data_IF_945603985834
#
_entry.id   IF_945603985834
#
_cell.length_a   1.000
_cell.length_b   1.000
_cell.length_c   1.000
_cell.angle_alpha   90.00
_cell.angle_beta   90.00
_cell.angle_gamma   90.00
#
_symmetry.space_group_name_H-M   'P 1'
#
loop_
_entity.id
_entity.type
_entity.pdbx_description
1 polymer ?
#
# COMPACT_ATOMS: atom_id res chain seq x y z
N UNK A 1 8.45 44.09 -11.46
CA UNK A 1 7.60 42.99 -11.08
C UNK A 1 8.47 41.91 -11.65
N UNK A 2 8.63 41.09 -10.43
CA UNK A 2 9.54 40.01 -11.38
C UNK A 2 7.96 38.28 -11.46
N UNK A 3 7.81 38.62 -12.01
CA UNK A 3 6.78 37.53 -12.43
C UNK A 3 7.13 36.01 -12.88
N UNK A 4 6.85 35.11 -11.75
CA UNK A 4 7.23 33.98 -11.42
C UNK A 4 6.77 32.89 -12.84
N UNK A 5 7.85 32.41 -13.44
CA UNK A 5 7.82 31.47 -14.77
C UNK A 5 7.84 30.06 -13.96
N UNK A 6 7.03 29.29 -14.46
CA UNK A 6 7.40 27.48 -13.88
C UNK A 6 7.99 26.56 -15.41
N UNK A 7 9.13 26.24 -15.17
CA UNK A 7 9.82 25.20 -15.80
C UNK A 7 9.91 24.25 -15.21
N UNK A 8 9.00 22.63 -15.74
CA UNK A 8 9.05 21.72 -14.69
C UNK A 8 9.96 20.70 -16.19
N UNK A 9 10.86 20.33 -15.52
CA UNK A 9 11.67 19.29 -17.09
C UNK A 9 11.52 17.89 -16.18
N UNK A 10 11.43 17.25 -15.17
CA UNK A 10 10.87 16.50 -15.10
C UNK A 10 10.19 16.00 -13.24
N UNK A 11 8.81 15.85 -13.18
CA UNK A 11 8.30 15.40 -12.10
C UNK A 11 8.94 13.79 -12.17
N UNK A 12 9.44 13.39 -10.80
CA UNK A 12 10.11 11.97 -10.89
C UNK A 12 9.40 11.80 -9.49
N UNK A 13 8.14 10.93 -9.32
CA UNK A 13 7.15 10.55 -7.75
C UNK A 13 8.44 9.26 -7.92
N UNK A 14 9.55 9.64 -6.30
CA UNK A 14 10.32 8.44 -6.37
C UNK A 14 9.49 8.05 -5.02
N UNK A 15 9.81 7.51 -3.82
CA UNK A 15 9.09 6.58 -2.86
C UNK A 15 9.86 7.20 -1.31
N UNK A 16 9.53 7.92 -0.55
CA UNK A 16 10.20 7.62 0.69
C UNK A 16 8.68 8.79 1.74
N UNK A 17 8.31 8.50 2.90
CA UNK A 17 7.24 8.94 3.47
C UNK A 17 7.69 10.63 4.32
N UNK A 18 6.43 11.14 4.29
CA UNK A 18 5.40 11.84 5.38
C UNK A 18 4.22 11.92 5.63
N UNK A 19 3.62 11.46 7.07
CA UNK A 19 2.21 10.68 7.08
C UNK A 19 1.11 12.09 7.08
N UNK A 20 -0.04 11.72 7.14
CA UNK A 20 -1.17 11.02 7.28
C UNK A 20 -2.65 10.81 6.82
N UNK A 21 -2.68 9.67 6.55
CA UNK A 21 -3.90 9.74 5.67
C UNK A 21 -5.57 9.45 6.78
N UNK A 22 -6.37 10.49 6.66
CA UNK A 22 -7.40 9.79 7.16
C UNK A 22 -7.86 8.88 6.37
N UNK A 23 -8.90 8.03 7.76
CA UNK A 23 -9.82 6.84 7.03
C UNK A 23 -10.35 6.69 5.72
N UNK A 24 -9.71 6.59 4.54
CA UNK A 24 -10.74 5.82 3.45
C UNK A 24 -9.98 4.43 3.58
N UNK A 25 -11.58 3.48 4.14
CA UNK A 25 -11.57 2.13 4.34
C UNK A 25 -11.13 1.57 3.04
N UNK A 26 -9.38 0.97 3.12
CA UNK A 26 -9.09 0.36 1.85
C UNK A 26 -9.71 -0.90 1.73
N UNK A 27 -8.99 -1.28 0.31
CA UNK A 27 -9.78 -2.58 -0.06
C UNK A 27 -9.00 -3.47 0.50
N UNK A 28 -9.90 -4.62 1.66
CA UNK A 28 -9.15 -6.07 1.98
C UNK A 28 -8.61 -6.95 0.95
N UNK A 29 -6.97 -6.80 1.01
CA UNK A 29 -6.12 -7.15 0.21
C UNK A 29 -6.10 -8.88 0.03
N UNK A 30 -6.62 -9.25 1.31
CA UNK A 30 -6.45 -10.69 1.22
C UNK A 30 -7.32 -11.20 0.45
N UNK A 31 -8.23 -11.22 0.37
CA UNK A 31 -9.75 -11.12 -0.27
C UNK A 31 -9.49 -12.06 -1.92
N UNK A 32 -7.94 -11.86 -2.15
CA UNK A 32 -7.34 -11.84 -3.78
C UNK A 32 -5.90 -12.66 -3.75
N UNK A 33 -6.06 -12.89 -2.58
CA UNK A 33 -4.75 -14.08 -2.07
C UNK A 33 -4.86 -15.00 -1.88
N UNK A 34 -4.26 -16.11 -1.32
CA UNK A 34 -3.86 -17.21 -1.41
C UNK A 34 -3.70 -18.17 0.09
N UNK A 35 -4.34 -18.37 0.79
CA UNK A 35 -4.32 -18.72 2.07
C UNK A 35 -3.91 -20.47 2.03
N UNK A 36 -3.27 -20.99 3.14
CA UNK A 36 -2.57 -22.16 3.20
C UNK A 36 -2.52 -22.14 5.02
N UNK A 37 -2.19 -23.46 5.73
CA UNK A 37 -2.02 -23.50 7.11
C UNK A 37 -0.88 -25.29 6.95
N UNK A 38 -0.60 -24.95 7.74
CA UNK A 38 0.49 -26.12 8.73
C UNK A 38 -0.54 -27.84 8.24
N UNK A 39 -1.83 -28.05 8.47
CA UNK A 39 -2.40 -29.18 8.75
C UNK A 39 -3.82 -28.96 8.52
N UNK A 40 -4.49 -29.50 8.13
CA UNK A 40 -5.80 -29.12 7.82
C UNK A 40 -6.70 -30.61 9.18
N UNK A 41 -7.39 -30.25 10.03
CA UNK A 41 -8.11 -30.59 10.90
C UNK A 41 -8.66 -32.54 10.24
N UNK A 42 -8.49 -33.55 10.59
CA UNK A 42 -8.29 -34.80 10.29
C UNK A 42 -9.92 -35.34 11.39
N UNK A 43 -11.09 -34.81 10.74
CA UNK A 43 -12.31 -35.69 11.48
C UNK A 43 -13.35 -35.48 10.65
N UNK A 44 -14.75 -35.70 10.76
CA UNK A 44 -15.85 -36.13 9.41
C UNK A 44 -16.18 -34.49 9.18
N UNK A 45 -15.91 -33.60 10.12
CA UNK A 45 -15.92 -31.99 9.76
C UNK A 45 -14.25 -31.60 8.98
N UNK A 46 -13.88 -32.23 8.71
CA UNK A 46 -12.66 -31.49 8.04
C UNK A 46 -12.85 -30.54 6.87
N UNK A 47 -13.83 -30.59 6.35
CA UNK A 47 -14.68 -29.93 4.95
C UNK A 47 -14.64 -28.62 5.30
N UNK A 48 -15.09 -28.09 6.45
CA UNK A 48 -14.97 -26.63 7.08
C UNK A 48 -14.04 -25.90 7.58
N UNK A 49 -12.70 -26.09 7.60
CA UNK A 49 -11.68 -25.56 8.48
C UNK A 49 -10.68 -25.56 7.83
N UNK A 50 -10.77 -25.45 6.18
CA UNK A 50 -9.62 -24.76 4.99
C UNK A 50 -9.10 -23.34 5.24
N UNK A 51 -7.74 -23.62 5.03
CA UNK A 51 -6.96 -22.10 5.53
C UNK A 51 -7.86 -20.79 4.42
N UNK A 52 -8.78 -21.21 3.51
CA UNK A 52 -9.35 -20.32 2.73
C UNK A 52 -10.65 -19.68 3.06
N UNK A 53 -10.94 -20.20 4.54
CA UNK A 53 -11.61 -19.58 4.97
C UNK A 53 -11.64 -18.38 6.08
N UNK A 54 -10.42 -17.71 6.16
CA UNK A 54 -9.71 -16.82 6.65
C UNK A 54 -9.82 -15.92 5.83
N UNK A 55 -9.75 -15.96 4.59
CA UNK A 55 -10.00 -14.86 3.49
C UNK A 55 -11.28 -14.83 2.50
N UNK A 56 -12.15 -15.35 3.00
CA UNK A 56 -13.30 -15.38 2.26
C UNK A 56 -14.23 -14.47 2.14
N UNK A 57 -14.09 -13.82 3.04
CA UNK A 57 -14.84 -12.09 3.09
C UNK A 57 -16.61 -12.38 4.13
N UNK A 58 -16.21 -13.66 4.91
CA UNK A 58 -17.07 -13.70 5.69
C UNK A 58 -17.08 -14.07 6.85
N UNK A 59 -16.75 -12.74 7.76
CA UNK A 59 -16.52 -13.22 10.02
C UNK A 59 -17.34 -13.76 10.64
N UNK A 60 -18.15 -14.80 9.78
CA UNK A 60 -18.82 -15.71 10.84
C UNK A 60 -18.43 -16.28 11.85
N UNK A 61 -18.27 -16.16 13.29
CA UNK A 61 -17.22 -16.62 13.94
C UNK A 61 -17.80 -18.04 14.62
N UNK A 62 -18.97 -18.45 13.94
CA UNK A 62 -19.43 -20.06 14.03
C UNK A 62 -18.59 -20.95 13.42
N UNK A 63 -17.66 -21.94 13.68
CA UNK A 63 -16.88 -22.82 13.15
C UNK A 63 -18.03 -24.31 12.37
N UNK A 64 -19.17 -24.66 12.71
CA UNK A 64 -19.49 -25.49 11.97
C UNK A 64 -20.22 -24.36 10.88
N UNK A 65 -20.58 -22.88 10.54
CA UNK A 65 -20.66 -22.50 9.49
C UNK A 65 -20.42 -22.59 8.38
N UNK A 66 -18.70 -23.00 8.36
CA UNK A 66 -17.95 -23.35 7.17
C UNK A 66 -16.78 -21.95 6.83
N UNK A 67 -16.97 -21.07 7.57
CA UNK A 67 -16.24 -19.92 7.78
C UNK A 67 -15.39 -19.40 8.49
N UNK A 68 -14.57 -20.74 9.06
CA UNK A 68 -13.49 -20.80 9.79
C UNK A 68 -12.33 -21.58 9.55
N UNK A 69 -11.04 -21.47 9.83
CA UNK A 69 -9.94 -22.24 9.55
C UNK A 69 -9.83 -23.29 10.58
N UNK A 70 -8.86 -24.15 10.06
CA UNK A 70 -8.60 -24.96 11.74
C UNK A 70 -7.98 -26.11 11.36
N UNK A 71 -6.81 -26.20 12.44
CA UNK A 71 -5.59 -26.73 12.01
C UNK A 71 -5.68 -28.16 13.03
N UNK A 72 -4.70 -29.46 13.04
CA UNK A 72 -4.71 -30.32 13.80
C UNK A 72 -4.00 -29.78 15.28
N UNK A 73 -3.69 -30.82 16.30
CA UNK A 73 -3.45 -30.47 17.51
C UNK A 73 -2.09 -30.72 17.01
N UNK A 74 -0.86 -29.84 17.30
CA UNK A 74 0.17 -30.15 16.96
C UNK A 74 1.25 -28.97 17.64
N UNK A 75 2.38 -28.88 17.50
CA UNK A 75 3.52 -28.01 17.85
C UNK A 75 3.61 -27.22 16.60
N UNK A 76 3.79 -25.75 17.57
CA UNK A 76 3.51 -24.50 16.80
C UNK A 76 3.09 -24.81 15.24
N UNK A 77 1.67 -24.45 15.23
CA UNK A 77 0.71 -24.42 14.37
C UNK A 77 0.91 -22.90 13.54
N UNK A 78 0.59 -22.93 12.32
CA UNK A 78 0.02 -21.69 11.61
C UNK A 78 -0.14 -21.64 10.52
N UNK A 79 -0.86 -20.47 10.02
CA UNK A 79 -1.41 -20.08 8.66
C UNK A 79 -1.34 -18.86 8.00
N UNK A 80 -0.90 -18.89 6.63
CA UNK A 80 -0.29 -17.97 5.96
C UNK A 80 -1.07 -17.33 4.73
N UNK A 81 -1.04 -16.35 4.81
CA UNK A 81 -1.56 -15.80 3.29
C UNK A 81 -0.24 -15.05 2.68
N UNK A 82 -0.32 -15.44 1.14
CA UNK A 82 0.77 -15.15 0.02
C UNK A 82 -0.37 -13.85 -0.83
N UNK A 83 0.14 -12.57 -0.53
CA UNK A 83 -0.86 -11.79 -0.98
C UNK A 83 -0.41 -11.64 -2.91
N UNK A 84 0.81 -12.78 -3.53
CA UNK A 84 0.99 -12.76 -4.77
C UNK A 84 1.98 -11.69 -5.16
N UNK A 85 1.98 -10.65 -4.39
CA UNK A 85 2.58 -9.34 -4.80
C UNK A 85 3.19 -8.53 -3.37
N UNK A 86 4.31 -7.37 -3.25
CA UNK A 86 4.65 -7.03 -2.01
C UNK A 86 3.73 -6.06 -1.92
N UNK A 87 3.27 -5.73 -0.62
CA UNK A 87 2.49 -4.34 -0.16
C UNK A 87 2.73 -3.83 0.77
N UNK A 88 2.89 -2.53 1.81
CA UNK A 88 3.13 -2.24 2.60
C UNK A 88 1.53 -2.03 3.42
N UNK A 89 1.65 -3.17 4.16
CA UNK A 89 0.56 -3.26 5.49
C UNK A 89 0.80 -2.06 6.37
N UNK A 90 -0.75 -1.61 6.42
CA UNK A 90 -1.20 -0.52 7.34
C UNK A 90 -1.84 -0.92 8.92
N UNK A 91 -2.52 -2.39 8.18
CA UNK A 91 -3.43 -2.71 9.28
C UNK A 91 -4.28 -4.22 9.39
N UNK A 92 -4.02 -5.18 10.00
CA UNK A 92 -4.67 -6.56 10.24
C UNK A 92 -5.65 -6.41 11.07
N UNK A 93 -7.34 -7.38 10.34
CA UNK A 93 -8.36 -7.48 11.73
C UNK A 93 -7.94 -8.90 11.68
N UNK A 94 -8.02 -9.52 12.65
CA UNK A 94 -8.51 -10.77 12.85
C UNK A 94 -9.79 -11.18 13.92
N UNK A 95 -10.13 -11.77 12.61
CA UNK A 95 -12.25 -12.65 13.82
C UNK A 95 -11.41 -14.04 14.32
N UNK A 96 -11.83 -13.87 15.80
CA UNK A 96 -11.51 -15.04 16.63
C UNK A 96 -13.02 -15.99 16.47
N UNK A 97 -12.84 -17.28 16.87
CA UNK A 97 -13.78 -18.15 16.90
C UNK A 97 -14.77 -17.65 17.97
N UNK A 98 -16.07 -17.83 17.92
CA UNK A 98 -17.29 -17.92 18.97
C UNK A 98 -17.19 -18.26 19.65
N UNK A 99 -16.74 -19.51 19.95
CA UNK A 99 -16.37 -20.53 21.22
C UNK A 99 -14.51 -21.20 21.27
N UNK A 100 -14.43 -21.02 22.67
CA UNK A 100 -12.96 -21.28 22.73
C UNK A 100 -11.97 -20.65 22.75
N UNK A 101 -12.45 -19.61 22.45
CA UNK A 101 -11.74 -18.04 21.89
C UNK A 101 -10.01 -17.91 22.52
N UNK A 102 -9.98 -18.75 23.86
CA UNK A 102 -8.79 -18.40 24.18
C UNK A 102 -7.33 -19.73 23.64
N UNK A 103 -7.76 -19.79 22.29
CA UNK A 103 -6.95 -21.26 21.92
C UNK A 103 -6.11 -20.62 21.19
N UNK A 104 -6.36 -19.27 20.85
CA UNK A 104 -5.75 -18.12 19.72
C UNK A 104 -4.34 -17.10 20.74
N UNK A 105 -5.21 -17.18 22.33
CA UNK A 105 -3.77 -16.69 23.17
C UNK A 105 -2.67 -16.81 22.41
N UNK A 106 -1.71 -15.96 22.57
CA UNK A 106 -0.56 -15.65 22.55
C UNK A 106 0.13 -16.27 20.76
N UNK A 107 -0.49 -15.65 20.04
CA UNK A 107 -0.54 -16.32 18.70
C UNK A 107 0.39 -14.90 18.19
N UNK A 108 1.09 -15.27 17.22
CA UNK A 108 2.05 -14.01 16.77
C UNK A 108 1.74 -13.82 15.09
N UNK A 109 1.85 -12.48 15.08
CA UNK A 109 0.99 -11.89 13.25
C UNK A 109 3.11 -12.43 12.90
N UNK A 110 3.12 -12.48 11.92
CA UNK A 110 4.71 -12.57 11.11
C UNK A 110 4.11 -11.55 9.63
N UNK A 111 4.52 -10.32 9.39
CA UNK A 111 5.25 -9.81 8.16
C UNK A 111 5.94 -10.03 7.35
N UNK A 112 6.18 -10.36 6.03
CA UNK A 112 7.85 -10.23 4.92
C UNK A 112 7.41 -11.05 3.95
N UNK A 113 8.77 -11.18 3.30
CA UNK A 113 9.35 -11.88 2.42
C UNK A 113 9.60 -13.19 2.33
N UNK A 114 10.00 -13.90 3.29
CA UNK A 114 11.10 -14.89 3.63
C UNK A 114 9.73 -16.37 3.30
N UNK A 115 10.13 -17.30 2.80
CA UNK A 115 9.33 -18.78 3.22
C UNK A 115 10.42 -19.52 3.56
N UNK A 116 11.43 -18.89 4.49
CA UNK A 116 12.21 -20.10 6.07
C UNK A 116 11.08 -19.85 6.94
N UNK A 117 11.11 -21.25 7.22
CA UNK A 117 10.02 -22.10 8.52
C UNK A 117 8.59 -21.45 8.12
N UNK A 118 8.48 -21.59 7.23
CA UNK A 118 6.89 -21.13 6.41
C UNK A 118 6.90 -19.62 6.08
N UNK A 119 7.58 -18.73 6.82
CA UNK A 119 7.16 -17.34 6.45
C UNK A 119 7.46 -17.05 8.56
N UNK A 120 7.00 -18.12 9.28
CA UNK A 120 7.16 -17.67 10.82
C UNK A 120 8.52 -17.24 11.36
N UNK A 121 9.40 -17.18 10.36
CA UNK A 121 10.57 -16.36 10.93
C UNK A 121 10.62 -14.48 10.51
N UNK A 122 9.34 -14.03 9.56
CA UNK A 122 9.53 -13.00 9.39
C UNK A 122 9.24 -11.99 10.94
N UNK A 123 9.24 -10.87 10.55
CA UNK A 123 8.90 -9.81 11.53
C UNK A 123 7.42 -9.47 12.24
N UNK A 124 8.01 -10.26 13.25
CA UNK A 124 6.75 -10.22 14.13
C UNK A 124 6.21 -8.63 14.65
N UNK A 125 5.05 -8.58 13.74
CA UNK A 125 4.07 -7.44 13.98
C UNK A 125 3.54 -7.51 14.99
N UNK A 126 2.70 -8.44 15.71
CA UNK A 126 2.14 -7.98 17.08
C UNK A 126 1.84 -9.75 17.65
N UNK A 127 1.61 -9.38 18.70
CA UNK A 127 0.99 -10.78 19.67
C UNK A 127 -0.07 -10.37 19.89
N UNK A 128 -0.86 -11.06 20.09
CA UNK A 128 -2.42 -11.59 19.83
C UNK A 128 -2.23 -11.79 21.60
N UNK A 129 -2.67 -10.76 22.23
CA UNK A 129 -2.69 -11.40 23.62
C UNK A 129 -4.27 -12.39 24.35
N UNK A 130 -5.51 -11.69 23.54
CA UNK A 130 -6.78 -12.40 24.11
C UNK A 130 -7.61 -11.56 22.99
N UNK A 131 -8.38 -12.65 22.05
CA UNK A 131 -9.82 -12.13 21.38
C UNK A 131 -10.76 -12.03 21.94
N UNK A 132 -11.53 -11.82 22.20
CA UNK A 132 -12.90 -12.18 22.85
C UNK A 132 -13.96 -13.26 21.66
N UNK A 133 -14.84 -13.89 22.65
CA UNK A 133 -15.40 -15.17 21.52
C UNK A 133 -16.34 -13.99 20.70
N UNK A 134 -15.90 -14.67 19.14
CA UNK A 134 -16.75 -14.25 17.90
C UNK A 134 -16.36 -12.82 18.26
N UNK A 135 -15.29 -12.11 18.58
CA UNK A 135 -15.08 -10.50 18.42
C UNK A 135 -14.01 -10.17 17.10
N UNK A 136 -13.26 -9.23 17.15
CA UNK A 136 -12.55 -8.83 15.61
C UNK A 136 -11.47 -8.11 16.49
N UNK A 137 -10.74 -8.05 15.99
CA UNK A 137 -9.33 -7.39 16.71
C UNK A 137 -8.64 -6.64 15.27
N UNK A 138 -8.11 -5.25 15.51
CA UNK A 138 -7.34 -4.52 14.94
C UNK A 138 -5.76 -4.46 15.10
N UNK A 139 -4.58 -5.10 14.74
CA UNK A 139 -3.19 -4.13 14.80
C UNK A 139 -3.16 -3.37 13.95
N UNK A 140 -2.65 -2.29 13.90
CA UNK A 140 -2.53 -0.78 13.44
C UNK A 140 -0.46 -1.06 13.36
N UNK A 141 -0.32 -0.07 12.14
CA UNK A 141 1.14 -0.14 11.94
C UNK A 141 1.41 1.45 11.03
N UNK A 142 1.71 2.44 12.19
CA UNK A 142 1.53 3.42 11.27
C UNK A 142 2.59 4.01 10.15
N UNK A 143 3.75 2.98 10.92
CA UNK A 143 5.31 3.50 9.37
C UNK A 143 4.72 2.27 8.15
N UNK A 144 3.66 1.20 8.74
CA UNK A 144 2.91 0.43 7.54
C UNK A 144 4.71 -0.74 8.01
N UNK A 145 4.41 -1.98 7.21
CA UNK A 145 5.20 -3.28 7.29
C UNK A 145 5.32 -3.17 6.06
N UNK A 146 6.32 -4.11 5.16
CA UNK A 146 5.87 -4.28 3.46
C UNK A 146 6.54 -5.41 4.01
N UNK A 147 5.64 -6.58 2.79
CA UNK A 147 5.32 -7.91 3.12
C UNK A 147 4.61 -8.89 2.28
N UNK A 148 4.85 -9.43 1.42
CA UNK A 148 4.20 -10.45 0.90
C UNK A 148 3.50 -11.63 1.62
N UNK A 149 4.40 -11.93 2.32
CA UNK A 149 3.27 -13.10 3.06
C UNK A 149 2.79 -12.36 4.63
N UNK A 150 1.83 -13.12 4.84
CA UNK A 150 1.12 -12.61 6.62
C UNK A 150 1.63 -14.29 7.08
N UNK A 151 2.26 -14.36 8.52
CA UNK A 151 1.76 -15.50 9.09
C UNK A 151 0.87 -15.86 10.50
N UNK A 152 -0.06 -16.61 10.80
CA UNK A 152 -0.52 -16.10 12.20
C UNK A 152 0.05 -17.18 12.51
N UNK A 153 0.62 -17.30 13.85
CA UNK A 153 1.58 -18.60 13.89
C UNK A 153 1.80 -18.74 15.53
N UNK A 154 1.56 -19.76 15.94
CA UNK A 154 0.75 -20.15 17.25
C UNK A 154 2.71 -20.83 18.01
N UNK A 155 3.51 -20.28 18.63
CA UNK A 155 4.39 -20.93 19.61
C UNK A 155 3.73 -22.30 20.78
N UNK A 156 4.82 -23.36 20.48
CA UNK A 156 4.39 -24.14 21.64
C UNK A 156 3.59 -25.41 21.45
N UNK A 157 3.87 -26.65 22.13
CA UNK A 157 3.18 -27.54 22.40
C UNK A 157 1.35 -27.90 22.25
N UNK A 158 1.19 -28.92 21.66
CA UNK A 158 -0.74 -29.02 21.72
C UNK A 158 -1.09 -28.23 21.77
N UNK A 159 -1.11 -26.96 20.69
CA UNK A 159 -1.66 -26.05 20.17
C UNK A 159 -2.77 -26.12 19.14
N UNK A 160 -3.82 -25.92 18.93
CA UNK A 160 -4.38 -25.57 17.70
C UNK A 160 -5.02 -24.22 17.40
N UNK A 161 -4.84 -23.50 15.69
CA UNK A 161 -5.17 -22.46 15.45
C UNK A 161 -6.34 -22.50 14.93
N UNK A 162 -7.30 -21.85 15.06
CA UNK A 162 -8.39 -21.28 13.88
C UNK A 162 -8.41 -20.06 14.30
N UNK A 163 -9.19 -19.47 12.98
CA UNK A 163 -8.63 -17.97 12.65
C UNK A 163 -10.25 -17.69 11.55
N UNK A 164 -11.07 -17.29 11.36
CA UNK A 164 -12.77 -17.10 11.45
C UNK A 164 -12.44 -16.23 10.01
N UNK A 165 -11.59 -14.90 10.09
CA UNK A 165 -11.08 -13.44 9.17
C UNK A 165 -10.25 -13.56 9.62
N UNK A 166 -9.36 -13.23 8.59
CA UNK A 166 -8.14 -12.38 7.90
C UNK A 166 -7.91 -11.04 7.33
N UNK A 167 -8.55 -9.86 7.69
CA UNK A 167 -8.79 -8.89 6.71
C UNK A 167 -7.37 -8.08 6.91
N UNK A 168 -6.55 -7.66 5.35
CA UNK A 168 -5.74 -7.04 5.32
C UNK A 168 -5.70 -5.81 4.67
N UNK A 169 -4.97 -4.89 5.32
CA UNK A 169 -5.28 -3.66 4.44
C UNK A 169 -4.17 -2.50 4.57
N UNK A 170 -3.72 -2.49 3.42
CA UNK A 170 -2.69 -1.32 2.11
C UNK A 170 -2.30 -0.85 1.28
N UNK A 171 -1.18 -0.82 0.86
CA UNK A 171 -0.99 -0.32 -0.77
C UNK A 171 0.32 -1.36 -1.81
N UNK A 172 -0.01 -1.51 -2.49
CA UNK A 172 1.69 -1.62 -3.07
C UNK A 172 2.91 -0.83 -2.48
N UNK A 173 3.85 -2.33 -2.07
CA UNK A 173 4.99 -1.27 -1.83
C UNK A 173 5.70 -1.25 -2.59
N UNK A 174 6.34 -0.01 -2.59
CA UNK A 174 6.55 0.67 -4.04
C UNK A 174 8.18 0.53 -4.62
N UNK A 175 8.15 0.74 -5.40
CA UNK A 175 9.49 -0.20 -6.20
C UNK A 175 10.40 0.50 -7.10
N UNK A 176 10.04 1.99 -6.71
CA UNK A 176 11.04 3.03 -7.42
C UNK A 176 10.66 3.33 -8.47
N UNK A 177 9.98 2.68 -9.18
CA UNK A 177 9.11 3.29 -10.79
C UNK A 177 8.86 4.36 -10.73
N UNK A 178 8.87 5.50 -11.99
CA UNK A 178 8.77 6.60 -12.10
C UNK A 178 7.33 6.86 -12.97
N UNK A 179 6.38 6.96 -11.76
CA UNK A 179 4.68 6.71 -12.82
C UNK A 179 4.44 7.50 -13.40
N UNK A 180 5.24 8.91 -13.56
CA UNK A 180 4.74 9.85 -13.93
C UNK A 180 5.30 10.19 -15.11
N UNK A 181 5.53 9.07 -16.10
CA UNK A 181 5.80 8.58 -17.42
C UNK A 181 4.52 8.17 -17.93
N UNK A 182 3.29 7.30 -16.99
CA UNK A 182 2.61 6.66 -17.79
C UNK A 182 1.47 8.14 -17.56
N UNK A 183 1.53 8.61 -17.16
CA UNK A 183 0.90 9.91 -16.89
C UNK A 183 0.36 10.82 -18.27
N UNK A 184 -0.93 11.96 -17.83
CA UNK A 184 -0.96 12.87 -18.92
C UNK A 184 -0.72 14.55 -18.43
N UNK A 185 0.04 15.11 -18.92
CA UNK A 185 0.64 16.51 -18.60
C UNK A 185 0.17 17.34 -19.05
N UNK A 186 -0.24 18.77 -18.56
CA UNK A 186 -1.23 19.80 -19.18
C UNK A 186 -0.17 20.88 -18.82
N UNK A 187 -0.71 22.12 -18.75
CA UNK A 187 0.18 23.16 -18.78
C UNK A 187 -0.63 24.63 -18.77
N UNK A 188 -0.78 25.92 -17.78
CA UNK A 188 -0.85 27.06 -18.27
C UNK A 188 -1.39 27.57 -19.72
N UNK A 189 0.21 27.72 -20.53
CA UNK A 189 0.19 28.10 -21.86
C UNK A 189 1.23 27.41 -22.21
N UNK A 190 1.17 27.42 -23.59
CA UNK A 190 2.56 26.73 -24.04
C UNK A 190 3.34 27.82 -25.29
N UNK A 191 4.50 27.49 -24.84
CA UNK A 191 5.78 28.41 -25.29
C UNK A 191 6.27 27.93 -26.22
N UNK A 192 6.06 28.53 -27.90
CA UNK A 192 7.00 27.37 -28.94
C UNK A 192 6.45 26.00 -28.76
N UNK A 193 7.02 25.20 -29.09
CA UNK A 193 6.82 23.83 -29.03
C UNK A 193 7.40 22.94 -27.80
N UNK A 194 7.59 23.71 -26.28
CA UNK A 194 7.47 22.90 -25.32
C UNK A 194 6.29 22.48 -24.32
N UNK A 195 6.20 21.19 -25.11
CA UNK A 195 4.96 20.29 -24.47
C UNK A 195 5.25 20.35 -22.73
N UNK A 196 4.16 20.02 -22.65
CA UNK A 196 3.98 19.66 -21.33
C UNK A 196 4.48 17.86 -20.84
N UNK A 197 4.06 17.20 -21.97
CA UNK A 197 4.31 16.19 -21.50
C UNK A 197 6.08 15.79 -21.41
N UNK A 198 7.04 16.65 -22.12
CA UNK A 198 8.04 16.70 -21.94
C UNK A 198 9.09 16.82 -20.64
N UNK A 199 7.88 16.90 -19.63
CA UNK A 199 8.13 17.22 -18.08
C UNK A 199 8.11 15.75 -17.87
N UNK A 200 7.81 14.68 -18.67
CA UNK A 200 7.39 13.16 -17.81
C UNK A 200 7.76 12.17 -19.03
N UNK A 201 8.74 12.97 -19.84
CA UNK A 201 9.08 11.97 -21.19
C UNK A 201 9.82 11.02 -20.82
N UNK A 202 10.85 10.55 -19.59
CA UNK A 202 11.55 9.96 -19.12
C UNK A 202 13.19 10.73 -19.10
N UNK A 203 13.65 11.91 -19.76
CA UNK A 203 14.59 12.36 -20.31
C UNK A 203 15.04 13.50 -18.93
N UNK A 204 15.83 13.33 -18.39
CA UNK A 204 16.31 14.67 -17.50
C UNK A 204 17.49 15.37 -17.82
N UNK A 205 17.34 16.04 -19.55
CA UNK A 205 18.28 16.49 -20.22
C UNK A 205 17.91 18.10 -19.32
N UNK A 206 18.76 18.95 -18.77
CA UNK A 206 18.27 20.01 -18.44
C UNK A 206 18.57 21.13 -19.14
N UNK A 207 19.36 20.43 -20.61
CA UNK A 207 19.19 22.18 -21.37
C UNK A 207 17.87 22.28 -22.22
N UNK A 208 17.54 23.65 -22.61
CA UNK A 208 15.95 23.54 -23.15
C UNK A 208 16.00 23.43 -24.54
N UNK A 209 17.46 23.32 -25.07
CA UNK A 209 17.25 23.44 -26.58
C UNK A 209 17.48 21.56 -27.22
N UNK A 210 17.58 20.81 -25.97
CA UNK A 210 17.36 19.63 -26.18
C UNK A 210 15.84 18.86 -26.31
N UNK A 211 15.26 19.72 -26.06
CA UNK A 211 14.11 19.59 -26.52
C UNK A 211 13.25 18.61 -25.26
N UNK A 212 13.65 18.43 -23.77
CA UNK A 212 13.53 17.80 -22.79
C UNK A 212 12.60 18.66 -21.56
N UNK A 213 12.59 19.62 -22.07
CA UNK A 213 11.72 20.33 -21.12
C UNK A 213 10.14 21.19 -21.68
N UNK A 214 9.81 21.62 -20.44
CA UNK A 214 8.11 22.30 -20.88
C UNK A 214 8.12 23.74 -20.40
N UNK A 215 7.46 24.59 -20.87
CA UNK A 215 7.81 26.06 -21.21
C UNK A 215 6.38 26.29 -20.87
N UNK A 216 5.78 27.08 -20.15
CA UNK A 216 4.50 27.98 -20.48
C UNK A 216 5.01 29.91 -20.60
N UNK A 217 4.01 30.42 -21.42
CA UNK A 217 4.55 31.44 -21.36
C UNK A 217 4.22 32.70 -20.14
N UNK A 218 5.05 33.66 -20.31
CA UNK A 218 5.33 35.06 -18.81
C UNK A 218 3.89 34.69 -18.65
N UNK A 219 3.07 34.00 -17.87
CA UNK A 219 1.74 34.48 -17.54
C UNK A 219 2.29 34.48 -15.76
N UNK A 220 0.77 35.46 -15.29
CA UNK A 220 1.30 35.58 -13.74
C UNK A 220 1.21 34.87 -12.97
N UNK A 221 0.87 33.67 -12.87
CA UNK A 221 0.27 32.77 -12.58
C UNK A 221 0.56 31.02 -13.51
N UNK A 222 1.70 30.94 -13.81
CA UNK A 222 1.86 29.84 -14.41
C UNK A 222 1.82 28.47 -13.67
N UNK A 223 1.01 27.40 -14.24
CA UNK A 223 0.90 25.81 -13.70
C UNK A 223 1.31 24.68 -14.67
N UNK A 224 1.54 24.00 -14.38
CA UNK A 224 1.74 22.18 -14.77
C UNK A 224 1.12 21.27 -13.97
N UNK A 225 0.53 20.22 -14.28
CA UNK A 225 -0.64 19.50 -13.83
C UNK A 225 -0.15 17.96 -14.40
N UNK A 226 0.07 17.17 -13.70
CA UNK A 226 0.15 16.00 -14.00
C UNK A 226 -1.03 14.90 -13.41
N UNK A 227 -1.87 14.52 -14.53
CA UNK A 227 -3.09 13.00 -14.19
C UNK A 227 -2.07 11.56 -14.31
N UNK A 228 -2.18 11.25 -13.08
CA UNK A 228 -1.97 10.32 -12.96
C UNK A 228 -2.79 8.59 -13.43
N UNK A 229 -3.40 8.95 -14.30
CA UNK A 229 -5.15 8.37 -14.34
C UNK A 229 -5.65 7.58 -13.75
N UNK A 230 -5.06 6.82 -12.37
CA UNK A 230 -5.68 6.31 -11.19
C UNK A 230 -4.88 6.87 -9.87
N UNK A 231 -5.34 6.70 -8.74
CA UNK A 231 -5.28 7.21 -7.13
C UNK A 231 -4.17 6.68 -7.01
N UNK A 232 -2.94 7.32 -6.67
CA UNK A 232 -1.20 6.91 -6.36
C UNK A 232 -1.36 7.20 -4.81
N UNK A 233 -0.64 6.63 -3.90
CA UNK A 233 0.07 7.51 -2.32
C UNK A 233 1.05 7.57 -3.28
N UNK A 234 1.00 9.46 -3.32
CA UNK A 234 2.55 10.05 -3.68
C UNK A 234 3.25 10.07 -2.06
N UNK A 235 5.24 9.46 -2.50
CA UNK A 235 5.31 9.63 -1.83
C UNK A 235 6.66 11.07 -1.84
N UNK A 236 7.58 10.83 -2.81
CA UNK A 236 8.05 12.20 -3.16
C UNK A 236 8.37 12.12 -4.54
N UNK A 237 8.25 13.74 -4.79
CA UNK A 237 8.31 14.20 -6.31
C UNK A 237 10.09 14.94 -6.52
N UNK A 238 10.81 14.40 -7.42
CA UNK A 238 11.75 14.90 -7.82
C UNK A 238 11.54 15.72 -8.98
N UNK A 239 12.03 17.18 -8.62
CA UNK A 239 11.95 18.37 -10.14
C UNK A 239 13.73 18.60 -10.14
N UNK A 240 13.29 18.38 -11.80
CA UNK A 240 14.30 18.75 -12.74
C UNK A 240 14.37 20.20 -13.28
N UNK A 241 15.35 20.51 -12.43
CA UNK A 241 15.53 21.92 -12.95
C UNK A 241 16.06 22.27 -14.16
N UNK A 242 16.12 23.81 -14.88
CA UNK A 242 17.06 23.69 -16.25
C UNK A 242 17.93 24.56 -16.10
N UNK A 243 19.19 23.86 -16.77
CA UNK A 243 20.48 23.92 -16.30
C UNK A 243 21.33 24.95 -17.26
N UNK A 244 20.82 25.25 -18.44
CA UNK A 244 21.70 26.26 -19.25
C UNK A 244 21.36 27.39 -18.93
N UNK A 245 20.03 27.79 -18.51
CA UNK A 245 20.13 29.44 -17.81
C UNK A 245 19.04 29.67 -17.02
N UNK A 246 18.81 30.57 -16.39
CA UNK A 246 17.22 31.07 -15.51
C UNK A 246 16.85 29.67 -14.88
N UNK A 247 17.90 29.46 -13.98
CA UNK A 247 16.97 28.16 -12.87
C UNK A 247 16.43 28.71 -11.50
N UNK A 248 16.52 30.23 -11.60
CA UNK A 248 16.21 30.75 -9.99
C UNK A 248 14.15 30.99 -10.79
N UNK A 249 14.01 30.56 -11.86
CA UNK A 249 12.00 30.99 -11.88
C UNK A 249 11.67 29.65 -11.26
N UNK A 250 12.32 28.83 -11.26
CA UNK A 250 11.40 27.94 -10.50
C UNK A 250 11.39 28.24 -8.69
N UNK A 251 12.12 29.40 -8.52
CA UNK A 251 11.76 29.84 -7.13
C UNK A 251 10.90 29.98 -6.71
N UNK A 252 9.86 29.97 -5.28
CA UNK A 252 8.93 29.74 -4.80
C UNK A 252 7.58 28.82 -5.77
N UNK A 253 7.99 27.85 -6.65
CA UNK A 253 7.02 27.00 -7.22
C UNK A 253 6.90 26.20 -5.92
N UNK A 254 5.24 26.04 -5.82
CA UNK A 254 4.91 24.83 -5.04
C UNK A 254 4.58 24.09 -6.10
N UNK A 255 4.63 22.66 -4.88
CA UNK A 255 3.39 21.47 -5.49
C UNK A 255 2.42 21.03 -4.42
N UNK A 256 1.35 20.51 -5.29
CA UNK A 256 0.06 20.23 -4.60
C UNK A 256 -0.08 19.23 -5.34
N UNK A 257 -0.98 18.32 -4.36
CA UNK A 257 -1.66 16.74 -4.64
C UNK A 257 -2.94 16.60 -4.35
N UNK A 258 -3.39 15.93 -4.59
CA UNK A 258 -5.43 15.68 -5.00
C UNK A 258 -6.30 15.56 -5.65
N UNK A 259 -7.41 14.85 -5.74
CA UNK A 259 -8.14 14.65 -6.85
C UNK A 259 -8.90 15.67 -7.01
N UNK A 260 -9.12 16.73 -6.79
CA UNK A 260 -9.76 17.87 -7.22
C UNK A 260 -8.85 18.90 -8.48
N UNK A 261 -9.78 19.61 -9.11
CA UNK A 261 -9.65 19.80 -10.01
C UNK A 261 -9.70 21.76 -10.43
N UNK A 262 -10.71 22.12 -9.20
CA UNK A 262 -10.94 23.37 -9.23
C UNK A 262 -10.16 24.42 -9.34
N UNK A 263 -9.81 25.63 -10.03
CA UNK A 263 -8.56 26.28 -10.22
C UNK A 263 -7.63 25.17 -10.88
N UNK A 264 -7.96 24.54 -11.49
CA UNK A 264 -6.99 23.62 -12.36
C UNK A 264 -5.92 22.64 -11.14
N UNK A 265 -6.28 22.42 -10.09
CA UNK A 265 -5.94 21.77 -9.06
C UNK A 265 -4.77 22.29 -8.35
N UNK A 266 -4.77 23.78 -8.35
CA UNK A 266 -4.01 24.91 -7.83
C UNK A 266 -4.62 24.88 -6.33
N UNK A 267 -5.94 24.61 -6.32
CA UNK A 267 -6.35 24.23 -4.87
C UNK A 267 -6.23 22.81 -3.68
N UNK A 268 -5.33 22.03 -4.74
CA UNK A 268 -5.28 21.24 -3.33
C UNK A 268 -4.04 21.40 -2.59
N UNK A 269 -3.92 20.40 -1.46
CA UNK A 269 -3.23 20.79 -0.49
C UNK A 269 -1.52 20.62 -1.04
N UNK A 270 -0.50 21.24 0.04
CA UNK A 270 0.51 21.29 -0.61
C UNK A 270 1.31 20.28 0.56
#
# INVERSE_FOLDING_TARGET
MDHHLFYLLAVIITEASFGHASSVKGKNLALNGKATQSTLVENPWAAFGHAYNAIDGNTDSNYDHGSCTATEWQENPWWRLDLLDEYTITSITITNRGNLPERLDGAEIHIGNSLVNNGNNNQEAGVISTIPAGKSETYTFDSGISGRYINVFIPGKNRLLTLCEVEVYGYPTPNGENVAVKGTATQSSLYSNSFPFTAIDGNRDGVYAHGSCSHTQDDFSPWWRLDLLKRHKVFSIIIMNRKDAVSERLNGAEIRIGDSLENNGNNNPR
#
